data_IF_729284165982
#
_entry.id   IF_729284165982
#
_cell.length_a   1.000
_cell.length_b   1.000
_cell.length_c   1.000
_cell.angle_alpha   90.00
_cell.angle_beta   90.00
_cell.angle_gamma   90.00
#
_symmetry.space_group_name_H-M   'P 1'
#
loop_
_entity.id
_entity.type
_entity.pdbx_description
1 polymer ?
#
# COMPACT_ATOMS: atom_id res chain seq x y z
N UNK A 1 -19.00 -10.32 0.92
CA UNK A 1 -19.82 -8.71 1.81
C UNK A 1 -18.38 -7.80 0.88
N UNK A 2 -18.70 -6.77 0.03
CA UNK A 2 -17.48 -5.71 -0.36
C UNK A 2 -17.29 -4.83 0.35
N UNK A 3 -16.55 -4.69 1.64
CA UNK A 3 -16.45 -3.55 2.04
C UNK A 3 -15.60 -2.40 1.03
N UNK A 4 -16.94 -1.70 0.24
CA UNK A 4 -16.49 -0.33 -0.06
C UNK A 4 -16.34 0.85 0.60
N UNK A 5 -15.44 0.28 1.28
CA UNK A 5 -14.81 1.27 2.96
C UNK A 5 -13.23 1.85 2.12
N UNK A 6 -13.38 3.16 1.68
CA UNK A 6 -12.38 4.06 1.29
C UNK A 6 -11.04 3.68 2.16
N UNK A 7 -10.21 3.37 2.30
CA UNK A 7 -8.92 3.46 3.15
C UNK A 7 -8.58 4.46 3.95
N UNK A 8 -8.98 4.99 4.94
CA UNK A 8 -9.05 6.17 5.75
C UNK A 8 -7.69 7.02 6.45
N UNK A 9 -6.52 5.83 5.93
CA UNK A 9 -5.24 6.10 6.39
C UNK A 9 -5.00 5.14 8.45
N UNK A 10 -4.22 5.34 8.53
CA UNK A 10 -3.63 4.87 10.39
C UNK A 10 -3.32 6.38 10.58
N UNK A 11 -2.75 6.22 12.20
CA UNK A 11 -2.04 7.34 13.09
C UNK A 11 -1.00 7.37 12.47
N UNK A 12 -0.12 6.42 11.80
CA UNK A 12 1.38 7.00 11.14
C UNK A 12 0.84 7.89 9.85
N UNK A 13 0.19 7.19 8.92
CA UNK A 13 -0.41 7.48 7.28
C UNK A 13 -1.31 8.44 7.10
N UNK A 14 -1.42 9.49 7.29
CA UNK A 14 -3.00 10.17 6.88
C UNK A 14 -2.87 10.29 5.12
N UNK A 15 -4.23 9.91 4.88
CA UNK A 15 -4.61 9.60 3.71
C UNK A 15 -4.75 11.21 2.98
N UNK A 16 -3.82 11.67 1.55
CA UNK A 16 -4.98 12.77 0.96
C UNK A 16 -5.43 12.97 0.32
N UNK A 17 -5.09 11.62 -1.12
CA UNK A 17 -6.35 11.20 -2.04
C UNK A 17 -6.00 10.52 -2.69
N UNK A 18 -6.15 9.51 -3.11
CA UNK A 18 -6.75 8.58 -4.31
C UNK A 18 -5.93 8.80 -5.63
N UNK A 19 -4.84 8.21 -6.02
CA UNK A 19 -4.13 8.47 -7.09
C UNK A 19 -3.91 7.19 -7.98
N UNK A 20 -4.44 6.27 -7.59
CA UNK A 20 -4.89 4.90 -8.64
C UNK A 20 -5.19 4.03 -8.39
N UNK A 21 -6.20 3.10 -9.67
CA UNK A 21 -6.82 1.84 -8.79
C UNK A 21 -6.32 0.97 -9.73
N UNK A 22 -6.31 -0.48 -9.69
CA UNK A 22 -6.10 -1.42 -10.52
C UNK A 22 -7.08 -2.70 -10.09
N UNK A 23 -7.13 -4.02 -10.63
CA UNK A 23 -6.98 -5.38 -10.06
C UNK A 23 -6.58 -5.76 -8.81
N UNK A 24 -5.48 -5.32 -8.42
CA UNK A 24 -5.18 -5.57 -6.96
C UNK A 24 -5.30 -4.57 -5.79
N UNK A 25 -6.24 -3.87 -6.18
CA UNK A 25 -6.28 -2.47 -5.30
C UNK A 25 -6.19 -1.24 -5.85
N UNK A 26 -6.07 -0.30 -4.52
CA UNK A 26 -5.98 1.23 -4.23
C UNK A 26 -4.76 1.70 -4.26
N UNK A 27 -4.30 3.20 -4.94
CA UNK A 27 -3.46 3.48 -4.37
C UNK A 27 -3.14 5.01 -4.22
N UNK A 28 -3.27 5.50 -2.99
CA UNK A 28 -3.36 7.10 -2.25
C UNK A 28 -2.10 7.94 -2.15
N UNK A 29 -2.12 8.93 -2.25
CA UNK A 29 -1.05 9.90 -1.53
C UNK A 29 -1.09 9.68 -0.01
N UNK A 30 -0.03 9.48 0.53
CA UNK A 30 -0.39 9.68 1.84
C UNK A 30 1.24 10.40 2.48
N UNK A 31 0.86 11.24 3.58
CA UNK A 31 2.06 11.94 4.50
C UNK A 31 2.20 10.59 5.72
N UNK A 32 3.50 10.17 5.55
CA UNK A 32 3.57 9.43 6.76
C UNK A 32 4.40 10.62 7.95
N UNK A 33 3.58 10.47 8.76
CA UNK A 33 3.64 11.62 10.13
C UNK A 33 5.13 11.07 11.00
N UNK A 34 5.05 9.75 11.02
CA UNK A 34 6.69 9.63 11.59
C UNK A 34 8.15 10.11 10.56
N UNK A 35 8.20 10.24 9.34
CA UNK A 35 9.23 10.46 8.84
C UNK A 35 9.01 11.87 8.34
N UNK A 36 7.66 12.66 8.50
CA UNK A 36 7.10 13.82 7.44
C UNK A 36 7.10 13.59 5.92
N UNK A 37 7.14 12.74 5.08
CA UNK A 37 7.52 12.26 3.89
C UNK A 37 6.44 11.88 3.27
N UNK A 38 5.93 12.26 2.30
CA UNK A 38 4.95 12.13 1.15
C UNK A 38 5.16 10.69 0.69
N UNK A 39 4.61 9.28 0.25
CA UNK A 39 4.44 8.60 0.52
C UNK A 39 3.21 8.19 -0.73
N UNK A 40 3.72 7.10 -1.91
CA UNK A 40 2.42 6.43 -1.98
C UNK A 40 2.06 4.86 -1.80
N UNK A 41 1.06 5.06 -1.05
CA UNK A 41 0.37 3.43 -0.13
C UNK A 41 -0.69 2.88 -1.29
N UNK A 42 -0.36 1.61 -1.28
CA UNK A 42 -0.90 0.89 -2.01
C UNK A 42 -1.38 -0.44 -1.05
N UNK A 43 -2.75 -0.60 -1.27
CA UNK A 43 -3.82 -0.98 0.02
C UNK A 43 -4.49 -2.28 -1.03
N UNK A 44 -4.60 -3.43 -0.40
CA UNK A 44 -5.00 -4.78 -1.08
C UNK A 44 -6.58 -4.57 -0.73
N UNK A 45 -7.77 -4.54 -1.70
CA UNK A 45 -8.87 -4.44 -1.02
C UNK A 45 -9.90 -5.25 -0.85
N UNK A 46 -9.14 -6.24 -1.53
CA UNK A 46 -9.73 -7.79 -1.58
C UNK A 46 -8.75 -8.77 -0.95
N UNK A 47 -9.05 -9.28 0.05
CA UNK A 47 -8.17 -10.37 1.02
C UNK A 47 -8.39 -11.96 0.40
N UNK A 48 -8.57 -12.05 -0.89
CA UNK A 48 -8.69 -13.68 -0.60
C UNK A 48 -7.18 -14.01 -0.88
N UNK A 49 -7.20 -15.60 -0.82
CA UNK A 49 -5.63 -15.64 -0.39
C UNK A 49 -5.09 -16.15 -1.97
N UNK A 50 -5.20 -15.71 -3.02
CA UNK A 50 -4.57 -15.75 -4.32
C UNK A 50 -4.30 -14.12 -4.87
N UNK A 51 -5.00 -13.29 -3.93
CA UNK A 51 -4.48 -11.36 -4.01
C UNK A 51 -3.63 -11.10 -2.94
N UNK A 52 -3.53 -12.01 -1.86
CA UNK A 52 -2.50 -11.88 -0.92
C UNK A 52 -1.43 -12.57 -1.02
N UNK A 53 -1.04 -13.83 -1.57
CA UNK A 53 0.07 -14.13 -1.98
C UNK A 53 0.52 -13.20 -3.10
N UNK A 54 -0.21 -12.91 -4.30
CA UNK A 54 0.16 -12.13 -5.27
C UNK A 54 0.75 -10.99 -4.77
N UNK A 55 0.32 -10.26 -3.78
CA UNK A 55 0.50 -8.80 -3.21
C UNK A 55 1.67 -8.38 -2.23
N UNK A 56 1.72 -9.95 -1.38
CA UNK A 56 3.38 -10.14 -1.28
C UNK A 56 4.53 -10.38 -2.21
N UNK A 57 4.36 -11.46 -3.25
CA UNK A 57 4.81 -11.61 -3.62
C UNK A 57 5.56 -10.47 -4.84
N UNK A 58 5.08 -9.05 -5.10
CA UNK A 58 4.96 -8.18 -5.36
C UNK A 58 5.81 -7.42 -4.61
N UNK A 59 5.60 -7.24 -3.45
CA UNK A 59 6.38 -6.53 -2.24
C UNK A 59 8.04 -7.65 -2.16
N UNK A 60 8.13 -8.77 -2.14
CA UNK A 60 9.37 -9.30 -1.91
C UNK A 60 9.98 -9.28 -2.98
N UNK A 61 9.63 -9.34 -4.43
CA UNK A 61 10.56 -9.08 -5.36
C UNK A 61 11.06 -7.58 -6.08
N UNK A 62 10.85 -6.78 -4.86
CA UNK A 62 11.09 -5.24 -5.01
C UNK A 62 11.51 -5.05 -4.16
N UNK A 63 11.87 -5.35 -2.83
CA UNK A 63 11.99 -4.80 -1.41
C UNK A 63 13.80 -4.49 -1.73
N UNK A 64 14.22 -5.54 -2.11
CA UNK A 64 15.52 -5.60 -2.40
C UNK A 64 16.39 -4.88 -3.32
N UNK A 65 15.39 -4.36 -4.09
CA UNK A 65 15.52 -3.64 -5.78
C UNK A 65 16.26 -2.24 -5.64
N UNK A 66 17.59 -1.99 -5.42
CA UNK A 66 17.88 -0.06 -5.37
C UNK A 66 18.03 0.13 -6.49
N UNK A 67 17.44 1.06 -7.33
CA UNK A 67 17.87 1.44 -8.29
C UNK A 67 16.98 2.77 -9.08
N UNK A 68 17.82 4.17 -9.66
CA UNK A 68 17.26 4.90 -9.90
C UNK A 68 16.31 5.29 -10.86
N UNK A 69 16.07 4.06 -11.74
CA UNK A 69 14.98 3.98 -12.67
C UNK A 69 13.71 3.24 -12.11
N UNK A 70 13.32 2.72 -10.93
CA UNK A 70 12.81 1.79 -9.95
C UNK A 70 12.23 2.43 -8.53
N UNK A 71 10.87 2.19 -8.61
CA UNK A 71 10.79 2.95 -7.16
C UNK A 71 10.76 2.10 -6.20
N UNK A 72 11.78 2.76 -5.04
CA UNK A 72 11.80 1.88 -3.83
C UNK A 72 10.60 1.40 -2.89
N UNK A 73 10.05 0.17 -2.52
CA UNK A 73 9.51 -0.29 -1.69
C UNK A 73 9.63 0.26 -0.13
N UNK A 74 8.94 0.77 0.42
CA UNK A 74 9.41 0.56 1.86
C UNK A 74 9.11 -0.06 2.84
N UNK A 75 7.94 -0.50 3.40
CA UNK A 75 7.59 -1.49 4.32
C UNK A 75 6.16 -1.70 4.29
N UNK A 76 6.00 -3.02 4.26
CA UNK A 76 4.13 -3.51 4.43
C UNK A 76 3.77 -3.64 5.86
N UNK A 77 2.37 -3.44 5.98
CA UNK A 77 1.86 -3.67 7.33
C UNK A 77 0.05 -4.55 7.00
N UNK A 78 -0.54 -4.61 8.07
CA UNK A 78 -1.38 -4.88 8.25
C UNK A 78 -2.31 -4.72 9.62
N UNK A 79 -3.40 -3.75 9.08
CA UNK A 79 -4.39 -2.95 10.19
C UNK A 79 -5.73 -3.15 9.62
N UNK A 80 -6.11 -3.31 11.01
CA UNK A 80 -7.71 -3.76 10.86
C UNK A 80 -8.08 -4.69 9.82
N UNK A 81 -7.22 -5.40 9.24
CA UNK A 81 -7.22 -6.84 8.47
C UNK A 81 -7.26 -6.54 7.04
N UNK A 82 -6.85 -4.88 7.22
CA UNK A 82 -6.04 -4.20 5.60
C UNK A 82 -4.79 -4.53 5.60
N UNK A 83 -4.04 -4.94 4.22
CA UNK A 83 -2.76 -4.79 3.95
C UNK A 83 -2.14 -4.15 3.00
N UNK A 84 -1.39 -3.14 3.26
CA UNK A 84 -0.87 -2.12 2.38
C UNK A 84 0.36 -1.93 2.54
N UNK A 85 1.08 -1.45 1.31
CA UNK A 85 2.23 -1.45 1.63
C UNK A 85 3.12 0.26 1.36
N UNK A 86 3.99 0.71 1.46
CA UNK A 86 4.41 1.85 0.98
C UNK A 86 5.48 2.13 -0.14
N UNK A 87 5.32 2.98 -1.17
CA UNK A 87 6.55 3.17 -1.98
C UNK A 87 6.51 4.27 -2.04
#
# INVERSE_FOLDING_TARGET
MSLNADFQGTERFAIRRRIGAGGMGVVYEALDCETQTRVALKTLTHVHADGLMRFKREFRALQDIAHANLVRLGELFSTGGIWFYTM
#
